data_IF_288055496791
#
_entry.id   IF_288055496791
#
_cell.length_a   1.000
_cell.length_b   1.000
_cell.length_c   1.000
_cell.angle_alpha   90.00
_cell.angle_beta   90.00
_cell.angle_gamma   90.00
#
_symmetry.space_group_name_H-M   'P 1'
#
loop_
_entity.id
_entity.type
_entity.pdbx_description
1 polymer ?
#
# COMPACT_ATOMS: atom_id res chain seq x y z
N UNK A 1 9.95 7.37 22.66
CA UNK A 1 10.40 8.43 22.16
C UNK A 1 9.70 8.74 21.05
N UNK A 2 8.47 9.83 20.89
CA UNK A 2 8.05 10.19 19.59
C UNK A 2 8.59 11.04 19.49
N UNK A 3 8.80 11.38 18.07
CA UNK A 3 9.17 12.15 17.27
C UNK A 3 8.40 13.18 17.19
N UNK A 4 8.21 14.48 17.22
CA UNK A 4 6.88 15.49 17.44
C UNK A 4 7.30 15.82 15.72
N UNK A 5 6.17 15.12 14.90
CA UNK A 5 5.57 15.89 13.42
C UNK A 5 5.97 16.79 13.13
N UNK A 6 6.41 18.16 13.58
CA UNK A 6 6.42 19.69 13.72
C UNK A 6 7.38 20.07 12.83
N UNK A 7 7.93 20.90 11.96
CA UNK A 7 9.00 21.58 12.17
C UNK A 7 10.53 20.72 12.17
N UNK A 8 11.06 20.91 12.41
CA UNK A 8 12.69 20.02 12.19
C UNK A 8 12.38 18.15 12.29
N UNK A 9 11.30 17.92 13.45
CA UNK A 9 11.27 16.27 13.54
C UNK A 9 10.54 15.69 11.90
N UNK A 10 10.01 16.40 11.43
CA UNK A 10 9.25 15.92 9.80
C UNK A 10 10.87 16.06 8.76
N UNK A 11 11.27 16.82 9.04
CA UNK A 11 12.96 16.34 7.89
C UNK A 11 13.76 15.43 8.59
N UNK A 12 13.73 15.06 10.08
CA UNK A 12 14.52 13.88 10.10
C UNK A 12 13.94 13.01 10.08
N UNK A 13 12.71 12.64 9.95
CA UNK A 13 11.18 11.38 9.60
C UNK A 13 11.88 10.87 8.22
N UNK A 14 12.06 12.22 7.13
CA UNK A 14 11.65 11.61 5.71
C UNK A 14 13.74 11.69 5.54
N UNK A 15 14.35 12.10 6.04
CA UNK A 15 15.55 11.37 6.12
C UNK A 15 15.95 10.28 6.35
N UNK A 16 15.39 9.97 8.00
CA UNK A 16 15.24 8.18 7.84
C UNK A 16 14.91 7.53 7.16
N UNK A 17 13.34 7.71 6.77
CA UNK A 17 12.43 6.91 5.69
C UNK A 17 13.40 7.07 4.45
N UNK A 18 13.84 8.12 3.50
CA UNK A 18 15.28 7.80 2.79
C UNK A 18 16.26 7.16 2.91
N UNK A 19 16.77 7.05 3.99
CA UNK A 19 17.68 5.97 4.45
C UNK A 19 17.53 4.52 4.54
N UNK A 20 16.42 4.38 5.12
CA UNK A 20 15.65 2.91 5.24
C UNK A 20 14.91 2.56 3.84
N UNK A 21 14.67 3.48 2.49
CA UNK A 21 14.29 3.20 1.62
C UNK A 21 15.75 2.34 0.79
N UNK A 22 16.27 3.25 0.90
CA UNK A 22 17.93 3.27 -0.06
C UNK A 22 18.69 1.95 0.17
N UNK A 23 18.46 1.47 1.72
CA UNK A 23 19.27 0.61 2.33
C UNK A 23 18.69 -0.83 1.78
N UNK A 24 16.76 -0.65 1.85
CA UNK A 24 16.16 -1.86 1.44
C UNK A 24 16.67 -2.14 0.00
N UNK A 25 16.65 -1.15 -0.60
CA UNK A 25 16.74 -1.02 -2.51
C UNK A 25 17.92 -1.61 -2.83
N UNK A 26 19.16 -1.07 -2.12
CA UNK A 26 20.28 -1.43 -2.66
C UNK A 26 20.89 -2.98 -2.11
N UNK A 27 20.17 -3.46 -0.51
CA UNK A 27 20.41 -4.55 0.05
C UNK A 27 19.04 -5.41 -1.34
N UNK A 28 17.99 -5.42 -1.33
CA UNK A 28 17.49 -6.62 -2.27
C UNK A 28 18.01 -6.64 -3.57
N UNK A 29 18.87 -5.72 -3.91
CA UNK A 29 19.67 -5.56 -5.19
C UNK A 29 20.91 -6.56 -4.93
N UNK A 30 21.46 -6.39 -4.04
CA UNK A 30 22.79 -6.87 -3.16
C UNK A 30 22.64 -8.49 -3.00
N UNK A 31 21.42 -8.83 -2.46
CA UNK A 31 20.71 -9.93 -2.00
C UNK A 31 20.50 -10.81 -3.29
N UNK A 32 19.58 -10.39 -4.42
CA UNK A 32 19.28 -10.87 -5.85
C UNK A 32 20.59 -11.60 -6.35
N UNK A 33 21.79 -10.92 -6.40
CA UNK A 33 22.92 -11.30 -6.88
C UNK A 33 23.23 -12.45 -6.47
N UNK A 34 22.88 -13.23 -5.01
CA UNK A 34 23.15 -14.28 -4.41
C UNK A 34 22.11 -15.56 -4.38
N UNK A 35 21.07 -14.99 -4.80
CA UNK A 35 19.67 -16.35 -5.04
C UNK A 35 19.83 -16.56 -6.18
N UNK A 36 19.99 -17.47 -6.82
CA UNK A 36 19.72 -17.50 -7.77
C UNK A 36 18.06 -17.75 -8.56
N UNK A 37 17.36 -17.58 -9.22
CA UNK A 37 16.29 -17.34 -9.69
C UNK A 37 15.45 -19.04 -10.22
N UNK A 38 15.20 -19.62 -9.40
CA UNK A 38 14.53 -20.91 -9.18
C UNK A 38 13.51 -20.55 -9.87
N UNK A 39 12.37 -21.79 -10.68
CA UNK A 39 11.42 -22.41 -10.80
C UNK A 39 10.04 -21.89 -9.12
N UNK A 40 10.48 -22.34 -8.55
CA UNK A 40 9.53 -22.24 -7.22
C UNK A 40 9.82 -20.50 -6.71
N UNK A 41 10.89 -19.96 -7.09
CA UNK A 41 11.28 -18.55 -6.58
C UNK A 41 10.14 -17.65 -7.80
N UNK A 42 10.02 -17.67 -8.95
CA UNK A 42 9.73 -17.70 -10.03
C UNK A 42 8.14 -17.69 -9.72
N UNK A 43 7.72 -18.84 -9.41
CA UNK A 43 6.33 -18.99 -8.31
C UNK A 43 5.52 -17.78 -7.62
N UNK A 44 6.76 -17.85 -6.60
CA UNK A 44 6.31 -17.22 -5.45
C UNK A 44 6.23 -15.76 -5.84
N UNK A 45 7.14 -15.39 -6.70
CA UNK A 45 7.19 -13.71 -7.12
C UNK A 45 5.85 -13.56 -7.68
N UNK A 46 5.60 -14.30 -8.99
CA UNK A 46 4.66 -14.62 -9.62
C UNK A 46 2.85 -14.20 -8.33
N UNK A 47 2.92 -14.87 -7.66
CA UNK A 47 2.19 -14.94 -6.38
C UNK A 47 1.84 -14.02 -5.24
N UNK A 48 3.05 -13.28 -5.65
CA UNK A 48 3.30 -12.06 -4.99
C UNK A 48 2.19 -10.85 -4.86
N UNK A 49 1.99 -10.35 -5.76
CA UNK A 49 1.61 -9.39 -6.57
C UNK A 49 -0.04 -9.53 -5.84
N UNK A 50 -0.78 -10.66 -5.98
CA UNK A 50 -2.31 -11.13 -5.10
C UNK A 50 -1.89 -11.18 -3.68
N UNK A 51 -0.99 -11.81 -3.33
CA UNK A 51 -0.87 -11.91 -1.58
C UNK A 51 -0.75 -10.86 -1.25
N UNK A 52 0.17 -9.65 -1.57
CA UNK A 52 0.32 -8.39 -1.03
C UNK A 52 -0.71 -7.55 -0.81
N UNK A 53 -1.17 -7.75 -1.83
CA UNK A 53 -3.21 -7.02 -1.75
C UNK A 53 -4.01 -7.74 -1.41
N UNK A 54 -4.17 -9.55 -0.89
CA UNK A 54 -5.00 -9.52 0.14
C UNK A 54 -4.42 -9.17 1.23
N UNK A 55 -3.08 -8.98 1.70
CA UNK A 55 -2.52 -8.89 3.14
C UNK A 55 -2.72 -7.71 3.15
N UNK A 56 -2.99 -6.68 2.42
CA UNK A 56 -3.35 -5.08 2.54
C UNK A 56 -4.61 -4.90 2.86
N UNK A 57 -5.55 -4.98 1.76
CA UNK A 57 -6.84 -5.43 1.79
C UNK A 57 -7.92 -6.02 3.27
N UNK A 58 -7.40 -6.77 3.81
CA UNK A 58 -7.23 -7.75 4.69
C UNK A 58 -7.77 -6.90 5.76
N UNK A 59 -7.12 -6.23 6.67
CA UNK A 59 -6.67 -6.07 7.60
C UNK A 59 -7.83 -4.73 7.36
N UNK A 60 -7.51 -3.97 6.46
CA UNK A 60 -8.61 -2.25 5.99
C UNK A 60 -9.96 -3.05 6.10
N UNK A 61 -10.15 -3.73 5.44
CA UNK A 61 -11.89 -4.18 5.46
C UNK A 61 -12.13 -4.46 6.91
N UNK A 62 -11.39 -5.31 7.60
CA UNK A 62 -11.91 -5.59 8.91
C UNK A 62 -11.76 -4.99 10.40
N UNK A 63 -10.69 -4.15 10.07
CA UNK A 63 -10.65 -3.17 11.43
C UNK A 63 -9.99 -1.40 10.72
N UNK A 64 -10.71 -1.38 9.78
CA UNK A 64 -11.16 0.10 8.82
C UNK A 64 -12.37 1.06 9.28
N UNK A 65 -12.84 1.77 9.80
CA UNK A 65 -13.46 2.59 10.55
C UNK A 65 -14.62 2.83 8.96
N UNK A 66 -15.68 2.70 9.30
CA UNK A 66 -17.33 2.02 8.39
C UNK A 66 -17.21 3.14 6.86
N UNK A 67 -16.20 4.05 6.95
CA UNK A 67 -15.82 5.29 5.99
C UNK A 67 -14.57 4.27 4.73
N UNK A 68 -13.74 3.89 6.31
CA UNK A 68 -13.25 3.14 5.12
C UNK A 68 -13.71 1.99 4.41
N UNK A 69 -14.68 1.02 5.11
CA UNK A 69 -15.20 -0.20 4.22
C UNK A 69 -15.79 0.30 2.86
N UNK A 70 -16.77 1.19 3.30
CA UNK A 70 -17.54 2.10 2.46
C UNK A 70 -16.82 1.98 1.07
N UNK A 71 -15.37 2.95 1.36
CA UNK A 71 -14.76 3.51 0.15
C UNK A 71 -14.19 2.15 -0.06
N UNK A 72 -14.12 1.70 0.25
CA UNK A 72 -13.43 0.19 -0.64
C UNK A 72 -14.37 -0.95 -1.58
N UNK A 73 -15.64 -0.20 -1.01
CA UNK A 73 -16.69 -1.20 -1.83
C UNK A 73 -17.09 -0.21 -2.89
N UNK A 74 -16.90 1.19 -2.77
CA UNK A 74 -17.16 1.76 -3.76
C UNK A 74 -16.23 1.63 -5.08
N UNK A 75 -15.02 1.84 -4.35
CA UNK A 75 -14.00 1.16 -5.40
C UNK A 75 -13.88 -0.04 -6.06
N UNK A 76 -14.17 -1.17 -5.40
CA UNK A 76 -14.65 -2.36 -5.97
C UNK A 76 -15.64 -2.04 -7.28
N UNK A 77 -16.77 -1.80 -6.58
CA UNK A 77 -17.62 -1.66 -8.00
C UNK A 77 -17.80 -0.95 -8.54
N UNK A 78 -16.91 0.48 -8.49
CA UNK A 78 -16.56 1.16 -9.90
C UNK A 78 -15.24 0.78 -10.74
N UNK A 79 -14.76 -0.42 -10.26
CA UNK A 79 -13.10 -0.90 -10.48
C UNK A 79 -14.15 -2.14 -11.52
N UNK A 80 -15.06 -2.61 -11.21
CA UNK A 80 -15.83 -3.38 -11.95
C UNK A 80 -16.33 -3.08 -13.20
N UNK A 81 -17.44 -2.27 -12.76
CA UNK A 81 -17.78 -1.75 -14.06
C UNK A 81 -17.24 -0.60 -14.68
N UNK A 82 -15.85 0.36 -14.86
CA UNK A 82 -15.29 1.01 -15.79
C UNK A 82 -14.28 0.27 -16.00
N UNK A 83 -13.56 -0.74 -15.14
CA UNK A 83 -12.62 -1.58 -15.67
C UNK A 83 -11.03 -0.86 -15.24
N UNK A 84 -11.55 0.55 -15.19
CA UNK A 84 -10.28 1.63 -15.21
C UNK A 84 -9.83 2.16 -13.87
N UNK A 85 -8.48 1.82 -13.66
CA UNK A 85 -8.35 1.94 -11.89
C UNK A 85 -8.24 3.32 -11.71
N UNK A 86 -8.18 4.57 -12.77
CA UNK A 86 -7.92 5.94 -12.24
C UNK A 86 -9.25 6.57 -11.54
N UNK A 87 -10.71 5.88 -12.41
CA UNK A 87 -12.05 6.57 -11.86
C UNK A 87 -12.33 5.95 -10.69
N UNK A 88 -11.63 4.81 -10.33
CA UNK A 88 -11.91 3.74 -9.40
C UNK A 88 -11.38 4.28 -7.74
N UNK A 89 -10.29 4.60 -7.99
CA UNK A 89 -9.61 5.04 -6.86
C UNK A 89 -10.78 6.76 -6.43
N UNK A 90 -10.49 7.53 -7.64
CA UNK A 90 -11.47 8.74 -7.41
C UNK A 90 -12.82 8.92 -6.55
N UNK A 91 -13.26 7.66 -6.91
CA UNK A 91 -14.48 7.21 -6.35
C UNK A 91 -14.32 6.82 -5.16
N UNK A 92 -13.47 6.02 -5.12
CA UNK A 92 -12.95 5.51 -2.70
C UNK A 92 -12.80 6.77 -2.54
N UNK A 93 -11.98 7.22 -2.82
CA UNK A 93 -11.65 8.63 -2.00
C UNK A 93 -12.99 9.48 -1.98
N UNK A 94 -13.61 9.99 -3.00
CA UNK A 94 -14.68 10.73 -2.71
C UNK A 94 -16.05 9.85 -1.55
N UNK A 95 -15.87 8.99 -1.71
CA UNK A 95 -16.60 8.14 -0.75
C UNK A 95 -16.40 8.05 0.68
N UNK A 96 -14.80 7.69 0.66
CA UNK A 96 -13.94 7.95 1.97
C UNK A 96 -14.59 9.56 2.62
N UNK A 97 -14.34 10.53 2.15
CA UNK A 97 -14.05 11.74 2.06
C UNK A 97 -15.75 12.29 3.22
N UNK A 98 -16.85 11.88 2.01
CA UNK A 98 -17.82 11.79 2.20
C UNK A 98 -18.73 11.41 3.22
N UNK A 99 -18.54 9.92 4.01
CA UNK A 99 -18.60 9.40 4.96
C UNK A 99 -17.67 9.88 6.00
N UNK A 100 -16.53 10.30 6.05
CA UNK A 100 -16.04 10.93 7.31
C UNK A 100 -16.83 12.38 7.76
N UNK A 101 -17.45 13.09 6.68
CA UNK A 101 -17.59 14.75 6.86
C UNK A 101 -18.78 14.32 7.55
N UNK A 102 -19.73 13.20 7.47
CA UNK A 102 -20.89 13.60 8.04
C UNK A 102 -21.06 12.43 9.18
#
# INVERSE_FOLDING_TARGET
MSIETTGAGALILVLVMAGVTLATRWGGVYVMSFVPIGYRVKQFIGAMSGSVLVALLAPMALEGDSGARLALLATAATMLLLKKPLPAIAAGILTAALVRQF
#
